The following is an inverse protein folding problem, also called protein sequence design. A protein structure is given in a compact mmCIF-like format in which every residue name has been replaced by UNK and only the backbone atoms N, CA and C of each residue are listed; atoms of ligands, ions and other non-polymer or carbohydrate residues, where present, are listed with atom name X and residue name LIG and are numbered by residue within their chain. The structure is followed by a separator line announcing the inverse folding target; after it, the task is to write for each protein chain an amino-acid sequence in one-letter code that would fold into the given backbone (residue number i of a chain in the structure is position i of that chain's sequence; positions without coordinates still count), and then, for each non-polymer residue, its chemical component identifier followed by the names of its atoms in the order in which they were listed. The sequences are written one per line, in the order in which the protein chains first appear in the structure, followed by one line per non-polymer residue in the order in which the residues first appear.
data_IF_008335360001
#
_entry.id   IF_008335360001
#
_cell.length_a   1.000
_cell.length_b   1.000
_cell.length_c   1.000
_cell.angle_alpha   90.00
_cell.angle_beta   90.00
_cell.angle_gamma   90.00
#
_symmetry.space_group_name_H-M   'P 1'
#
loop_
_entity.id
_entity.type
_entity.pdbx_description
1 polymer ?
#
# COMPACT_ATOMS: atom_id res chain seq x y z
N UNK A 1 5.32 -22.79 -24.02
CA UNK A 1 4.56 -22.59 -23.22
C UNK A 1 4.98 -21.78 -21.82
N UNK A 2 4.67 -20.39 -21.95
CA UNK A 2 5.27 -19.87 -20.64
C UNK A 2 4.95 -20.54 -19.17
N UNK A 3 5.11 -20.27 -18.04
CA UNK A 3 4.60 -20.51 -16.63
C UNK A 3 3.85 -19.57 -16.54
N UNK A 4 3.99 -18.00 -17.25
CA UNK A 4 2.50 -16.97 -17.07
C UNK A 4 1.74 -17.34 -17.89
N UNK A 5 1.31 -18.37 -18.67
CA UNK A 5 0.38 -19.07 -19.79
C UNK A 5 -0.58 -19.53 -18.82
N UNK A 6 0.22 -20.35 -17.87
CA UNK A 6 -0.36 -21.73 -17.01
C UNK A 6 -1.34 -20.89 -15.51
N UNK A 7 -0.77 -19.09 -14.96
CA UNK A 7 -1.42 -18.74 -13.61
C UNK A 7 -3.03 -18.93 -14.26
N UNK A 8 -3.66 -19.22 -13.05
CA UNK A 8 -5.13 -19.57 -13.17
C UNK A 8 -5.99 -18.03 -12.29
N UNK A 9 -5.10 -17.56 -11.27
CA UNK A 9 -5.28 -16.74 -10.47
C UNK A 9 -4.23 -16.34 -9.41
N UNK A 10 -4.70 -14.88 -8.82
CA UNK A 10 -3.24 -14.31 -7.82
C UNK A 10 -3.99 -14.30 -6.50
N UNK A 11 -3.14 -14.95 -5.77
CA UNK A 11 -3.91 -14.72 -4.05
C UNK A 11 -2.39 -13.62 -3.75
N UNK A 12 -2.90 -12.19 -3.37
CA UNK A 12 -2.08 -11.40 -3.08
C UNK A 12 -2.52 -11.03 -1.39
N UNK A 13 -1.44 -11.82 -0.72
CA UNK A 13 -1.26 -11.68 0.96
C UNK A 13 -0.56 -10.10 0.83
N UNK A 14 -1.17 -9.52 2.15
CA UNK A 14 -1.03 -7.74 1.96
C UNK A 14 -0.94 -7.78 3.66
N UNK A 15 0.33 -7.39 4.06
CA UNK A 15 0.78 -7.30 5.44
C UNK A 15 2.17 -6.24 5.55
N UNK A 16 1.43 -4.85 5.26
CA UNK A 16 2.05 -3.93 4.80
C UNK A 16 1.28 -2.63 5.93
N UNK A 17 1.69 -2.27 6.58
CA UNK A 17 1.76 -0.93 7.03
C UNK A 17 1.44 0.65 5.67
N UNK A 18 1.65 -0.07 4.76
CA UNK A 18 1.46 0.71 3.64
C UNK A 18 3.30 1.36 2.91
N UNK A 19 3.55 2.96 2.25
CA UNK A 19 4.98 2.88 1.80
C UNK A 19 4.85 3.85 0.86
N UNK A 20 5.93 4.25 0.01
CA UNK A 20 5.99 5.28 -1.17
C UNK A 20 4.77 5.31 -1.64
N UNK A 21 4.04 6.74 -2.33
CA UNK A 21 2.82 6.65 -3.32
C UNK A 21 3.02 6.09 -4.34
N UNK A 22 4.21 6.53 -4.96
CA UNK A 22 4.74 5.67 -6.51
C UNK A 22 4.37 4.44 -6.45
N UNK A 23 5.35 3.78 -5.65
CA UNK A 23 5.20 2.44 -5.74
C UNK A 23 4.17 1.64 -5.25
N UNK A 24 3.18 2.22 -4.54
CA UNK A 24 1.95 1.75 -4.30
C UNK A 24 1.34 1.61 -5.72
N UNK A 25 1.34 2.80 -6.08
CA UNK A 25 0.74 3.32 -7.70
C UNK A 25 1.03 2.09 -8.43
N UNK A 26 2.45 2.42 -8.76
CA UNK A 26 2.67 1.11 -10.17
C UNK A 26 2.48 -0.83 -9.42
N UNK A 27 2.68 -0.84 -7.85
CA UNK A 27 1.91 -2.61 -8.28
C UNK A 27 0.52 -2.59 -8.19
N UNK A 28 -0.15 -1.20 -7.59
CA UNK A 28 -1.72 -1.13 -8.20
C UNK A 28 -2.37 -1.40 -9.77
N UNK A 29 -1.69 -0.89 -10.22
CA UNK A 29 -1.42 -0.71 -12.20
C UNK A 29 -0.91 -2.09 -12.82
N UNK A 30 0.11 -2.49 -11.97
CA UNK A 30 0.49 -3.99 -12.53
C UNK A 30 -0.44 -4.89 -12.16
N UNK A 31 -1.16 -4.99 -10.84
CA UNK A 31 -2.55 -5.75 -10.90
C UNK A 31 -3.40 -5.77 -11.77
N UNK A 32 -3.92 -4.59 -11.59
CA UNK A 32 -4.78 -3.70 -12.71
C UNK A 32 -4.90 -4.55 -14.09
N UNK A 33 -3.96 -4.41 -14.51
CA UNK A 33 -2.73 -5.00 -15.92
C UNK A 33 -3.48 -6.78 -15.52
N UNK A 34 -3.03 -7.46 -14.38
CA UNK A 34 -3.45 -8.50 -14.88
C UNK A 34 -4.88 -8.87 -14.74
N UNK A 35 -5.02 -8.18 -14.03
CA UNK A 35 -6.91 -8.04 -13.65
C UNK A 35 -8.03 -7.88 -15.25
N UNK A 36 -7.16 -7.40 -16.35
CA UNK A 36 -7.60 -7.00 -17.79
C UNK A 36 -7.46 -8.83 -18.48
N UNK A 37 -6.82 -9.90 -17.95
CA UNK A 37 -6.67 -10.86 -18.63
C UNK A 37 -8.03 -11.81 -18.69
N UNK A 38 -9.22 -11.14 -17.37
CA UNK A 38 -9.99 -12.09 -16.76
C UNK A 38 -9.59 -13.21 -15.80
N UNK A 39 -8.45 -13.05 -15.42
CA UNK A 39 -8.33 -14.09 -14.37
C UNK A 39 -8.42 -13.36 -12.81
N UNK A 40 -8.68 -14.01 -11.75
CA UNK A 40 -9.36 -13.69 -10.36
C UNK A 40 -8.22 -13.14 -9.43
N UNK A 41 -8.16 -11.98 -9.28
CA UNK A 41 -7.36 -11.70 -8.15
C UNK A 41 -7.88 -11.60 -6.73
N UNK A 42 -7.94 -12.26 -5.78
CA UNK A 42 -7.83 -12.19 -4.06
C UNK A 42 -7.31 -11.90 -3.52
N UNK A 43 -7.47 -10.96 -2.49
CA UNK A 43 -6.18 -10.33 -1.64
C UNK A 43 -6.85 -10.81 -0.10
N UNK A 44 -6.00 -10.92 0.68
CA UNK A 44 -5.98 -11.28 1.86
C UNK A 44 -5.20 -10.35 2.60
N UNK A 45 -5.82 -9.77 3.60
CA UNK A 45 -4.98 -9.01 5.16
C UNK A 45 -4.64 -9.52 5.96
N UNK A 46 -3.74 -9.82 6.19
CA UNK A 46 -2.70 -10.52 7.16
C UNK A 46 -2.86 -9.14 8.76
N UNK A 47 -1.94 -9.00 9.41
CA UNK A 47 -1.44 -8.24 10.89
C UNK A 47 -2.14 -6.87 10.33
N UNK A 48 -1.90 -6.33 9.39
CA UNK A 48 -1.52 -4.89 8.97
C UNK A 48 -1.54 -4.85 7.34
N UNK A 49 -2.71 -4.25 6.77
CA UNK A 49 -3.22 -4.03 5.39
C UNK A 49 -3.59 -2.20 5.21
N UNK A 50 -2.44 -1.47 5.98
CA UNK A 50 -3.04 -0.01 5.72
C UNK A 50 -2.10 1.03 4.62
N UNK A 51 -2.89 2.07 4.41
CA UNK A 51 -2.32 3.19 3.53
C UNK A 51 -2.12 2.55 2.10
N UNK A 52 -0.81 2.39 1.71
CA UNK A 52 -0.67 1.78 0.21
C UNK A 52 -0.63 0.79 0.69
N UNK A 53 -0.58 -0.17 1.50
CA UNK A 53 -0.81 -1.49 1.90
C UNK A 53 -2.32 -1.92 1.46
N UNK A 54 -3.53 -0.88 1.74
CA UNK A 54 -4.87 -1.16 1.43
C UNK A 54 -4.93 -0.32 -0.31
N UNK A 55 -4.05 0.62 -0.44
CA UNK A 55 -4.18 1.21 -2.28
C UNK A 55 -3.89 -0.38 -2.75
N UNK A 56 -3.20 -0.94 -2.85
CA UNK A 56 -2.54 -2.33 -3.65
C UNK A 56 -3.86 -3.29 -3.24
N UNK A 57 -4.53 -3.54 -2.22
CA UNK A 57 -5.52 -4.37 -1.64
C UNK A 57 -6.77 -4.28 -2.94
N UNK A 58 -7.13 -2.54 -3.17
CA UNK A 58 -8.15 -2.05 -3.94
C UNK A 58 -8.13 -2.86 -5.22
N UNK A 59 -7.27 -3.48 -5.73
CA UNK A 59 -6.95 -3.69 -7.16
C UNK A 59 -7.56 -5.35 -7.38
N UNK A 60 -7.91 -5.81 -6.05
CA UNK A 60 -8.33 -7.14 -5.71
C UNK A 60 -10.15 -7.28 -6.63
N UNK A 61 -10.14 -8.32 -6.74
CA UNK A 61 -11.98 -8.42 -6.91
C UNK A 61 -12.64 -9.03 -5.59
N UNK A 62 -11.42 -9.28 -4.69
CA UNK A 62 -12.20 -10.08 -3.16
C UNK A 62 -11.41 -9.48 -2.25
N UNK A 63 -11.35 -9.04 -0.99
CA UNK A 63 -10.35 -8.52 -0.14
C UNK A 63 -11.03 -9.58 0.98
N UNK A 64 -10.48 -10.36 1.57
CA UNK A 64 -10.58 -11.24 2.75
C UNK A 64 -9.72 -10.52 3.82
N UNK A 65 -10.26 -9.93 4.72
CA UNK A 65 -9.30 -9.50 5.96
C UNK A 65 -9.51 -10.29 7.21
N UNK A 66 -8.55 -10.73 7.89
CA UNK A 66 -8.86 -11.26 9.16
C UNK A 66 -9.50 -10.09 10.28
N UNK A 67 -10.36 -11.00 11.08
CA UNK A 67 -11.02 -10.04 12.11
C UNK A 67 -9.98 -8.65 13.49
N UNK A 68 -9.14 -9.49 12.85
CA UNK A 68 -8.49 -8.41 14.32
C UNK A 68 -7.51 -7.81 13.26
N UNK A 69 -7.35 -7.85 11.80
CA UNK A 69 -6.14 -6.99 10.80
C UNK A 69 -6.22 -5.57 11.45
N UNK A 70 -5.38 -4.70 10.94
CA UNK A 70 -5.24 -3.08 11.21
C UNK A 70 -5.10 -2.36 9.41
N UNK A 71 -6.26 -2.15 8.89
CA UNK A 71 -6.56 -1.37 7.47
C UNK A 71 -7.01 -0.14 7.48
N UNK A 72 -6.98 0.63 6.47
CA UNK A 72 -7.81 1.70 6.26
C UNK A 72 -6.38 2.79 6.16
N UNK A 73 -6.24 3.90 7.13
CA UNK A 73 -5.29 5.22 6.87
C UNK A 73 -5.33 5.53 5.84
N UNK A 74 -6.59 5.69 5.33
CA UNK A 74 -6.68 6.44 3.90
C UNK A 74 -6.23 7.69 3.47
N UNK A 75 -5.30 8.07 3.65
CA UNK A 75 -4.71 9.23 4.02
C UNK A 75 -3.45 9.21 3.17
N UNK A 76 -2.37 10.83 3.32
CA UNK A 76 -1.55 11.25 2.30
C UNK A 76 -0.92 11.82 3.62
N UNK A 77 0.36 11.57 3.79
CA UNK A 77 1.20 12.82 4.63
C UNK A 77 2.36 13.03 4.06
N UNK A 78 3.11 14.28 4.50
CA UNK A 78 4.94 14.47 4.32
C UNK A 78 5.08 15.03 5.14
N UNK A 79 6.82 14.75 6.19
CA UNK A 79 7.09 14.92 7.34
C UNK A 79 8.28 15.53 7.04
N UNK A 80 8.39 16.51 7.90
CA UNK A 80 9.65 17.88 7.50
C UNK A 80 10.16 17.59 8.71
N UNK A 81 11.56 17.12 9.48
CA UNK A 81 11.49 17.12 10.32
C UNK A 81 12.74 19.15 11.05
N UNK A 82 12.64 19.73 11.83
CA UNK A 82 13.09 21.28 11.79
C UNK A 82 13.93 20.90 12.60
N UNK A 83 15.62 20.90 12.50
CA UNK A 83 16.84 21.06 13.49
C UNK A 83 16.83 22.30 13.72
N UNK A 84 16.44 23.98 13.33
CA UNK A 84 17.53 24.46 13.64
C UNK A 84 17.27 24.64 14.78
N UNK A 85 16.78 24.81 15.68
CA UNK A 85 17.08 25.30 17.00
C UNK A 85 17.63 24.42 17.94
N UNK A 86 18.00 23.02 17.30
CA UNK A 86 18.99 21.90 18.24
C UNK A 86 20.48 22.81 17.53
N UNK A 87 20.27 22.62 16.51
CA UNK A 87 21.72 23.49 15.71
C UNK A 87 22.43 24.56 16.26
N UNK A 88 21.34 25.49 16.64
CA UNK A 88 21.82 26.74 17.37
C UNK A 88 22.33 26.75 18.78
N UNK A 89 22.11 25.63 19.05
CA UNK A 89 22.22 24.89 21.03
C UNK A 89 23.42 24.52 21.15
N UNK A 90 24.10 23.93 19.59
CA UNK A 90 25.54 22.86 19.53
C UNK A 90 26.50 24.23 18.77
N UNK A 91 25.81 25.22 18.58
CA UNK A 91 26.86 26.06 18.13
C UNK A 91 27.30 25.71 16.35
N UNK A 92 26.49 25.67 15.39
CA UNK A 92 26.42 25.22 14.49
C UNK A 92 25.64 25.61 13.53
N UNK A 93 26.03 26.31 12.73
CA UNK A 93 24.93 27.73 11.30
C UNK A 93 25.12 26.95 10.12
N UNK A 94 23.73 27.00 9.43
CA UNK A 94 23.78 26.53 8.01
C UNK A 94 23.85 28.09 7.18
N UNK A 95 24.42 28.05 6.21
CA UNK A 95 24.61 29.12 5.04
C UNK A 95 23.96 28.33 3.58
N UNK A 96 22.90 28.46 2.95
CA UNK A 96 22.35 28.45 2.15
C UNK A 96 22.19 28.85 0.80
N UNK A 97 22.89 28.68 0.23
CA UNK A 97 23.03 29.44 -1.48
C UNK A 97 22.06 28.33 -2.21
N UNK A 98 21.04 29.27 -3.02
CA UNK A 98 20.13 29.28 -3.66
C UNK A 98 19.94 29.83 -4.71
N UNK A 99 19.67 28.96 -5.71
CA UNK A 99 19.25 29.78 -7.26
C UNK A 99 17.73 30.55 -7.24
N UNK A 100 16.91 29.45 -6.41
CA UNK A 100 15.42 30.27 -6.25
C UNK A 100 14.97 30.15 -5.15
N UNK A 101 13.81 30.96 -4.03
CA UNK A 101 13.52 31.44 -2.89
C UNK A 101 12.63 29.74 -2.58
N UNK A 102 12.40 29.11 -3.55
CA UNK A 102 11.61 27.41 -2.91
C UNK A 102 12.75 26.46 -3.57
N UNK A 103 13.70 26.76 -3.66
CA UNK A 103 14.52 25.31 -4.01
C UNK A 103 15.29 24.34 -2.79
N UNK A 104 15.12 25.16 -1.57
CA UNK A 104 15.26 24.70 -0.02
C UNK A 104 14.01 24.40 0.37
N UNK A 105 12.67 24.30 -0.08
CA UNK A 105 11.11 23.59 0.46
C UNK A 105 11.98 22.71 1.06
N UNK A 106 11.22 22.76 2.09
CA UNK A 106 11.37 21.28 2.98
C UNK A 106 12.54 21.32 3.90
N UNK A 107 13.48 22.33 3.86
CA UNK A 107 14.85 21.92 4.65
C UNK A 107 14.62 22.01 5.89
N UNK A 108 15.80 20.72 6.53
CA UNK A 108 15.64 20.65 8.22
C UNK A 108 16.00 22.18 8.91
N UNK A 109 16.75 22.75 7.92
CA UNK A 109 17.19 24.18 8.60
C UNK A 109 16.69 25.28 8.87
N UNK A 110 15.47 24.99 8.51
CA UNK A 110 14.35 26.78 8.85
C UNK A 110 13.50 26.08 8.68
N UNK A 111 12.16 26.55 9.43
CA UNK A 111 11.08 26.60 9.11
C UNK A 111 10.27 26.76 7.88
N UNK A 112 9.21 25.91 7.31
CA UNK A 112 8.49 26.08 6.21
C UNK A 112 8.10 27.45 6.44
N UNK A 113 7.65 28.44 5.28
CA UNK A 113 6.63 29.57 4.73
C UNK A 113 5.25 28.98 5.10
N UNK A 114 4.51 30.04 5.20
CA UNK A 114 2.92 29.50 4.66
C UNK A 114 2.39 29.14 3.41
N UNK A 115 3.21 29.94 2.40
CA UNK A 115 3.18 29.65 0.79
C UNK A 115 3.94 28.23 0.48
N UNK A 116 5.39 27.63 1.62
CA UNK A 116 5.91 26.71 0.95
C UNK A 116 4.52 25.60 1.27
N UNK A 117 3.92 25.77 3.00
CA UNK A 117 3.34 24.79 3.04
C UNK A 117 2.07 24.40 2.89
N UNK A 118 1.43 25.77 1.81
CA UNK A 118 0.49 25.71 0.54
C UNK A 118 0.41 25.03 -0.80
N UNK A 119 1.74 24.75 -1.13
CA UNK A 119 2.39 24.03 -2.16
C UNK A 119 2.32 22.38 -1.82
N UNK A 120 3.02 22.13 -0.51
CA UNK A 120 2.96 20.44 -0.39
C UNK A 120 1.53 20.09 0.18
N UNK A 121 0.97 21.37 0.25
CA UNK A 121 -1.06 20.55 1.02
C UNK A 121 -1.21 20.51 -0.43
N UNK A 122 -1.19 21.12 -0.80
CA UNK A 122 -1.86 21.20 -2.62
C UNK A 122 -1.36 19.72 -3.21
N UNK A 123 0.02 19.61 -3.04
CA UNK A 123 0.38 17.88 -3.74
C UNK A 123 -0.07 16.69 -2.77
N UNK A 124 -0.30 16.39 -1.98
CA UNK A 124 -1.12 16.39 -1.05
C UNK A 124 -2.47 15.77 -1.14
N UNK A 125 -3.25 16.80 -1.40
CA UNK A 125 -4.27 16.80 -1.52
C UNK A 125 -4.77 15.89 -3.26
N UNK A 126 -3.98 16.28 -4.34
CA UNK A 126 -4.35 15.65 -5.64
C UNK A 126 -3.60 13.95 -5.28
N UNK A 127 -2.80 13.94 -4.52
CA UNK A 127 -2.37 12.39 -4.62
C UNK A 127 -3.41 11.84 -3.26
N UNK A 128 -4.35 12.13 -2.44
CA UNK A 128 -5.52 11.81 -1.89
C UNK A 128 -6.47 11.91 -2.98
N UNK A 129 -6.90 12.87 -3.50
CA UNK A 129 -7.68 12.66 -3.70
C UNK A 129 -7.71 11.48 -5.07
N UNK A 130 -6.98 10.84 -6.06
CA UNK A 130 -6.62 9.93 -5.86
C UNK A 130 -6.86 8.59 -5.61
N UNK A 131 -6.24 8.30 -4.38
CA UNK A 131 -6.33 7.67 -3.41
C UNK A 131 -7.89 7.09 -3.18
N UNK A 132 -8.65 8.36 -3.02
CA UNK A 132 -10.14 8.04 -2.30
C UNK A 132 -10.70 7.80 -3.83
N UNK A 133 -10.82 8.18 -5.05
CA UNK A 133 -11.00 8.01 -6.04
C UNK A 133 -10.83 6.22 -6.69
N UNK A 134 -9.56 5.75 -6.20
CA UNK A 134 -9.28 4.13 -6.52
C UNK A 134 -10.28 3.62 -5.23
N UNK A 135 -10.52 4.12 -3.90
CA UNK A 135 -11.51 3.16 -3.41
C UNK A 135 -12.57 3.39 -3.34
N UNK A 136 -13.02 4.41 -3.66
CA UNK A 136 -14.66 4.68 -4.28
C UNK A 136 -14.82 3.81 -5.23
N UNK A 137 -14.43 3.62 -6.43
CA UNK A 137 -13.87 2.92 -7.48
C UNK A 137 -14.13 1.44 -7.14
N UNK A 138 -13.38 0.81 -6.79
CA UNK A 138 -12.49 -0.05 -6.15
C UNK A 138 -13.95 -1.10 -5.24
N UNK A 139 -14.38 0.15 -3.95
CA UNK A 139 -15.29 -0.48 -3.26
C UNK A 139 -16.63 -0.40 -3.06
N UNK A 140 -17.11 0.58 -4.63
CA UNK A 140 -18.44 1.01 -4.98
C UNK A 140 -19.15 1.94 -3.91
N UNK A 141 -18.33 2.79 -3.04
CA UNK A 141 -18.62 3.26 -2.25
C UNK A 141 -18.68 4.91 -2.02
N UNK A 142 -19.83 5.72 -2.46
CA UNK A 142 -20.36 6.64 -2.96
C UNK A 142 -19.21 7.67 -2.17
N UNK A 143 -18.59 8.78 -2.93
CA UNK A 143 -17.43 9.49 -2.58
C UNK A 143 -17.66 10.22 -1.37
N UNK A 144 -19.07 10.81 -1.37
CA UNK A 144 -19.30 11.66 0.05
C UNK A 144 -19.54 10.86 1.71
N UNK A 145 -19.55 9.03 1.57
CA UNK A 145 -19.85 8.91 2.49
C UNK A 145 -18.32 7.69 2.96
N UNK A 146 -17.42 7.55 1.89
CA UNK A 146 -15.99 7.84 1.88
C UNK A 146 -15.00 8.51 2.20
N UNK A 147 -15.69 9.81 2.22
CA UNK A 147 -14.69 11.20 2.45
C UNK A 147 -15.20 11.16 4.36
N UNK A 148 -16.31 10.48 4.94
CA UNK A 148 -16.22 10.82 6.43
C UNK A 148 -15.61 9.77 6.77
N UNK A 149 -14.94 8.68 6.19
CA UNK A 149 -14.41 7.80 6.76
C UNK A 149 -12.75 7.47 6.74
N UNK A 150 -12.26 8.40 5.33
CA UNK A 150 -11.45 8.40 4.80
C UNK A 150 -10.53 9.43 5.03
N UNK A 151 -10.38 9.70 6.63
CA UNK A 151 -9.39 10.56 7.48
C UNK A 151 -7.94 10.20 8.01
N UNK A 152 -7.34 9.49 7.38
CA UNK A 152 -6.49 9.15 7.90
C UNK A 152 -6.37 7.74 8.98
N UNK A 153 -7.85 7.23 9.67
CA UNK A 153 -8.47 6.88 10.95
C UNK A 153 -7.89 5.27 10.09
N UNK A 154 -7.47 4.12 11.25
CA UNK A 154 -7.66 2.87 11.09
C UNK A 154 -8.35 2.54 11.50
N UNK A 155 -8.92 0.66 10.93
CA UNK A 155 -9.91 -0.02 11.00
C UNK A 155 -9.31 -1.29 11.83
N UNK A 156 -10.13 -2.01 12.67
CA UNK A 156 -9.95 -3.36 12.98
C UNK A 156 -10.82 -3.93 10.94
N UNK A 157 -10.28 -5.53 11.09
CA UNK A 157 -11.17 -5.77 9.89
C UNK A 157 -12.30 -5.87 9.93
N UNK A 158 -12.81 -6.23 11.58
CA UNK A 158 -14.60 -6.23 11.84
C UNK A 158 -15.53 -4.53 11.34
N UNK A 159 -14.38 -3.67 11.60
CA UNK A 159 -14.66 -2.23 11.38
C UNK A 159 -14.95 -2.08 9.78
N UNK A 160 -13.69 -2.84 9.54
CA UNK A 160 -13.62 -2.54 7.90
C UNK A 160 -14.90 -3.27 6.95
N UNK A 161 -14.95 -4.47 7.44
CA UNK A 161 -16.58 -4.87 6.82
C UNK A 161 -17.86 -4.03 6.75
N UNK A 162 -17.77 -3.41 8.08
CA UNK A 162 -19.30 -2.68 8.29
C UNK A 162 -18.70 -1.37 7.17
N UNK A 163 -17.96 -0.91 7.40
CA UNK A 163 -17.75 0.37 5.92
C UNK A 163 -17.69 0.26 4.74
N UNK A 164 -18.03 -1.32 4.72
CA UNK A 164 -17.76 -1.97 3.14
C UNK A 164 -16.20 -2.19 1.93
N UNK A 165 -15.17 -1.53 3.08
CA UNK A 165 -13.81 -1.24 2.81
C UNK A 165 -13.09 -3.01 2.90
N UNK A 166 -13.46 -3.83 3.39
CA UNK A 166 -13.34 -4.76 2.98
C UNK A 166 -15.03 -6.25 2.23
N UNK A 167 -14.62 -7.26 1.67
CA UNK A 167 -15.61 -8.03 1.54
C UNK A 167 -16.26 -8.80 2.52
N UNK A 168 -15.06 -9.45 2.97
CA UNK A 168 -15.61 -10.57 3.69
C UNK A 168 -14.38 -11.26 5.00
N UNK A 169 -14.77 -11.64 6.38
CA UNK A 169 -13.41 -11.88 7.26
C UNK A 169 -13.34 -13.15 7.01
N UNK A 170 -12.39 -13.61 7.20
CA UNK A 170 -11.61 -15.21 7.28
C UNK A 170 -10.05 -15.04 7.51
N UNK A 171 -10.03 -16.48 7.20
CA UNK A 171 -8.11 -16.80 7.19
C UNK A 171 -7.36 -16.54 5.64
N UNK A 172 -6.00 -17.14 5.63
CA UNK A 172 -5.52 -17.21 4.54
C UNK A 172 -6.43 -18.54 3.69
N UNK A 173 -6.71 -19.50 4.49
CA UNK A 173 -7.29 -20.54 4.13
C UNK A 173 -8.79 -20.08 3.00
N UNK A 174 -9.79 -18.81 3.72
CA UNK A 174 -10.63 -18.63 3.02
C UNK A 174 -10.41 -17.77 2.31
N UNK A 175 -9.45 -17.55 1.79
CA UNK A 175 -8.79 -16.30 0.40
C UNK A 175 -8.74 -17.31 -0.57
N UNK A 176 -7.78 -18.56 0.03
CA UNK A 176 -7.61 -19.31 -1.23
C UNK A 176 -8.89 -20.06 -1.68
N UNK A 177 -9.72 -20.46 -1.07
CA UNK A 177 -10.97 -21.53 -1.48
C UNK A 177 -12.12 -20.29 -2.62
N UNK A 178 -11.84 -19.25 -1.69
CA UNK A 178 -12.71 -17.93 -2.63
C UNK A 178 -11.85 -17.92 -3.92
N UNK A 179 -10.35 -17.94 -3.94
CA UNK A 179 -9.66 -17.34 -5.53
C UNK A 179 -9.92 -19.14 -5.78
N UNK A 180 -9.89 -19.83 -5.18
CA UNK A 180 -10.07 -21.51 -5.98
C UNK A 180 -11.30 -21.69 -7.32
N UNK A 181 -12.26 -20.73 -6.34
CA UNK A 181 -13.58 -20.86 -6.72
C UNK A 181 -13.64 -20.34 -7.91
N UNK A 182 -13.36 -18.69 -8.12
CA UNK A 182 -13.03 -18.30 -8.95
C UNK A 182 -12.51 -18.07 -10.16
N UNK A 183 -11.22 -19.19 -9.93
CA UNK A 183 -10.23 -19.69 -11.22
C UNK A 183 -11.06 -20.93 -11.43
N UNK A 184 -11.64 -21.30 -11.22
CA UNK A 184 -12.69 -22.42 -11.38
C UNK A 184 -11.17 -23.98 -11.19
N UNK A 185 -10.58 -24.08 -10.28
CA UNK A 185 -9.61 -24.70 -10.42
C UNK A 185 -9.92 -26.04 -9.33
N UNK A 186 -10.03 -27.34 -9.70
CA UNK A 186 -10.99 -28.86 -9.35
C UNK A 186 -9.54 -29.04 -8.55
N UNK A 187 -9.44 -29.56 -7.52
CA UNK A 187 -8.59 -30.22 -6.41
C UNK A 187 -8.25 -28.93 -5.84
N UNK A 188 -6.29 -29.65 -5.33
CA UNK A 188 -5.80 -28.94 -4.73
C UNK A 188 -4.87 -28.09 -5.45
N UNK A 189 -4.89 -26.15 -5.08
CA UNK A 189 -4.13 -25.38 -5.92
C UNK A 189 -2.73 -25.82 -5.71
N UNK A 190 -1.97 -25.33 -6.86
CA UNK A 190 -0.45 -25.22 -6.95
C UNK A 190 -0.24 -23.91 -6.65
N UNK A 191 1.03 -23.70 -5.04
CA UNK A 191 1.21 -22.16 -5.21
C UNK A 191 2.57 -21.95 -6.03
N UNK A 192 2.74 -20.98 -6.85
CA UNK A 192 4.20 -20.62 -7.18
C UNK A 192 4.20 -19.00 -6.55
N UNK A 193 5.72 -19.32 -5.55
CA UNK A 193 5.87 -17.86 -4.75
C UNK A 193 7.07 -17.44 -5.40
N UNK A 194 7.40 -16.08 -5.29
CA UNK A 194 8.81 -15.68 -5.92
C UNK A 194 9.64 -15.88 -5.13
N UNK A 195 10.98 -17.00 -5.63
CA UNK A 195 12.07 -17.17 -4.67
C UNK A 195 12.53 -15.81 -4.46
N UNK A 196 12.54 -15.65 -2.79
CA UNK A 196 13.59 -14.47 -2.28
C UNK A 196 14.89 -14.55 -2.94
N UNK A 197 15.60 -13.82 -3.77
CA UNK A 197 17.25 -14.00 -4.03
C UNK A 197 17.78 -13.69 -3.06
N UNK A 198 18.28 -14.60 -1.65
CA UNK A 198 19.14 -14.16 -0.95
C UNK A 198 20.76 -13.32 -1.18
N UNK A 199 20.77 -12.34 -1.55
CA UNK A 199 22.21 -11.83 -1.33
C UNK A 199 23.18 -12.83 -0.19
N UNK A 200 24.48 -12.81 -1.20
CA UNK A 200 25.52 -13.07 -0.44
C UNK A 200 25.83 -12.56 0.49
N UNK A 201 25.63 -11.36 1.00
CA UNK A 201 25.54 -9.97 1.66
C UNK A 201 24.87 -10.34 2.38
N UNK A 202 23.35 -10.56 2.85
CA UNK A 202 22.64 -10.59 3.31
C UNK A 202 22.51 -11.80 4.50
N UNK A 203 23.41 -12.97 4.09
CA UNK A 203 24.29 -14.24 4.69
C UNK A 203 25.05 -13.50 5.23
N UNK A 204 25.87 -12.63 5.19
CA UNK A 204 27.08 -12.42 5.83
C UNK A 204 26.92 -11.21 6.97
N UNK A 205 26.00 -10.18 6.43
CA UNK A 205 25.61 -9.14 7.38
C UNK A 205 24.44 -9.29 8.37
N UNK A 206 23.78 -10.49 8.53
CA UNK A 206 22.57 -11.23 9.01
C UNK A 206 21.26 -9.58 8.32
N UNK A 207 22.01 -9.01 7.90
CA UNK A 207 20.62 -8.18 7.37
C UNK A 207 20.05 -8.44 6.45
N UNK A 208 18.69 -8.85 6.75
CA UNK A 208 17.56 -8.68 5.77
C UNK A 208 17.51 -7.63 4.97
N UNK A 209 17.72 -7.07 4.56
CA UNK A 209 17.58 -6.48 3.21
C UNK A 209 16.46 -5.88 3.58
N UNK A 210 16.82 -4.50 4.62
CA UNK A 210 15.25 -3.78 4.99
C UNK A 210 15.18 -3.05 3.90
N UNK A 211 14.64 -3.58 2.32
CA UNK A 211 13.92 -2.80 1.26
C UNK A 211 12.33 -3.02 2.16
N UNK A 212 12.73 -1.07 2.18
CA UNK A 212 11.50 0.02 2.77
C UNK A 212 10.18 -1.35 2.76
N UNK A 213 9.40 -1.96 3.56
CA UNK A 213 8.25 -1.52 4.19
C UNK A 213 6.88 -2.66 3.83
N UNK A 214 7.06 -2.97 2.22
CA UNK A 214 5.93 -3.75 1.48
C UNK A 214 6.20 -5.01 1.39
N UNK A 215 6.01 -5.56 1.80
CA UNK A 215 5.99 -6.89 1.99
C UNK A 215 4.68 -7.50 1.54
N UNK A 216 5.11 -7.48 0.17
CA UNK A 216 3.90 -8.29 -1.04
C UNK A 216 4.17 -9.50 -1.10
N UNK A 217 3.48 -10.72 -0.29
CA UNK A 217 3.58 -12.11 -0.81
C UNK A 217 3.52 -12.21 -1.80
N UNK A 218 3.07 -12.30 -3.04
CA UNK A 218 1.79 -13.18 -3.55
C UNK A 218 2.17 -14.13 -4.22
N UNK A 219 1.26 -15.10 -4.41
CA UNK A 219 1.07 -16.60 -5.05
C UNK A 219 0.27 -16.78 -5.98
N UNK A 220 1.08 -17.05 -7.02
CA UNK A 220 0.40 -17.38 -8.51
C UNK A 220 -0.01 -18.72 -8.22
N UNK A 221 -1.30 -18.95 -8.53
CA UNK A 221 -1.85 -20.29 -8.64
C UNK A 221 -1.94 -21.35 -9.82
N UNK A 222 -1.34 -22.11 -9.85
CA UNK A 222 -1.76 -23.14 -11.37
C UNK A 222 -2.53 -24.03 -11.14
N UNK A 223 -3.08 -24.59 -12.07
CA UNK A 223 -4.01 -25.76 -12.35
C UNK A 223 -3.24 -26.60 -11.35
#
# INVERSE_FOLDING_TARGET
MCIRDRVKGILLVVNSPGGGVVASDEIYNVLMDFKKTGRPLVAYFGSIAASGGYYVGCAADVIVSNPNTITGSIGVIAEFPVVKNLLKKIGVDFIVIKSRDKKDLGSPWREMTREEKKIIKSLIDETYKNFLKIVSESRNIPMDSLYKIADGRIFSGRQALKYGLVDTLGTIDTAIEILKQKAKIKGKPMFLEPRKRLSLLSLITGEETKISDIKLDYRMVLP
#
